data_IF_785679580542
#
_entry.id   IF_785679580542
#
_cell.length_a   1.000
_cell.length_b   1.000
_cell.length_c   1.000
_cell.angle_alpha   90.00
_cell.angle_beta   90.00
_cell.angle_gamma   90.00
#
_symmetry.space_group_name_H-M   'P 1'
#
loop_
_entity.id
_entity.type
_entity.pdbx_description
1 polymer ?
#
# COMPACT_ATOMS: atom_id res chain seq x y z
N UNK A 1 -28.95 18.77 0.64
CA UNK A 1 -27.84 17.72 0.94
C UNK A 1 -26.77 17.37 -0.02
N UNK A 2 -26.15 17.26 -0.23
CA UNK A 2 -25.02 16.65 -1.66
C UNK A 2 -25.00 15.30 -1.56
N UNK A 3 -25.61 15.12 -2.36
CA UNK A 3 -25.74 13.41 -2.82
C UNK A 3 -24.26 13.06 -3.75
N UNK A 4 -23.22 13.84 -3.10
CA UNK A 4 -21.82 13.29 -3.29
C UNK A 4 -21.28 12.45 -2.34
N UNK A 5 -20.65 11.37 -2.50
CA UNK A 5 -19.59 10.79 -2.09
C UNK A 5 -18.30 11.41 -1.37
N UNK A 6 -18.08 12.22 -0.16
CA UNK A 6 -16.96 12.70 0.30
C UNK A 6 -15.76 11.55 0.30
N UNK A 7 -15.10 11.34 -1.12
CA UNK A 7 -14.21 9.89 -0.94
C UNK A 7 -13.08 10.33 -0.48
N UNK A 8 -12.57 11.78 -0.09
CA UNK A 8 -11.62 12.48 1.30
C UNK A 8 -11.84 11.84 2.67
N UNK A 9 -13.07 12.18 2.91
CA UNK A 9 -13.10 11.90 4.11
C UNK A 9 -13.18 10.10 4.32
N UNK A 10 -13.76 9.64 3.64
CA UNK A 10 -14.00 7.68 3.70
C UNK A 10 -12.70 7.82 3.55
N UNK A 11 -11.78 7.88 2.56
CA UNK A 11 -10.39 7.49 2.39
C UNK A 11 -9.65 7.51 3.63
N UNK A 12 -9.63 8.51 4.23
CA UNK A 12 -8.57 9.26 5.81
C UNK A 12 -9.39 8.26 6.58
N UNK A 13 -10.99 8.23 6.89
CA UNK A 13 -11.76 7.04 8.04
C UNK A 13 -11.11 5.71 8.05
N UNK A 14 -11.31 5.65 6.32
CA UNK A 14 -10.58 4.08 5.86
C UNK A 14 -9.20 3.47 6.33
N UNK A 15 -8.27 4.49 5.88
CA UNK A 15 -6.91 4.60 5.76
C UNK A 15 -6.46 4.68 7.28
N UNK A 16 -6.87 5.75 8.09
CA UNK A 16 -6.88 5.42 9.91
C UNK A 16 -7.13 4.10 9.82
N UNK A 17 -8.32 3.24 9.97
CA UNK A 17 -8.52 2.30 10.37
C UNK A 17 -7.81 0.81 9.66
N UNK A 18 -7.35 1.42 8.90
CA UNK A 18 -6.73 -0.19 7.94
C UNK A 18 -4.92 -0.25 8.44
N UNK A 19 -4.69 0.83 8.73
CA UNK A 19 -3.41 1.09 9.47
C UNK A 19 -2.94 0.42 10.92
N UNK A 20 -4.71 0.99 11.48
CA UNK A 20 -4.52 0.23 13.15
C UNK A 20 -4.50 -1.37 12.55
N UNK A 21 -5.20 -1.65 11.88
CA UNK A 21 -5.42 -3.35 11.42
C UNK A 21 -4.31 -4.27 11.02
N UNK A 22 -3.60 -3.29 10.44
CA UNK A 22 -2.23 -3.72 9.61
C UNK A 22 -1.16 -3.38 10.73
N UNK A 23 -0.99 -2.79 12.30
CA UNK A 23 -0.64 -3.41 13.16
C UNK A 23 -0.39 -4.17 13.78
N UNK A 24 -1.72 -5.08 14.09
CA UNK A 24 -2.26 -6.07 14.66
C UNK A 24 -2.10 -7.34 13.50
N UNK A 25 -1.95 -7.19 12.01
CA UNK A 25 -1.71 -8.00 10.99
C UNK A 25 0.05 -7.76 11.25
N UNK A 26 0.52 -7.47 11.29
CA UNK A 26 1.98 -7.49 11.23
C UNK A 26 2.94 -8.10 12.36
N UNK A 27 2.10 -8.22 13.40
CA UNK A 27 2.83 -9.43 14.55
C UNK A 27 2.27 -10.84 14.17
N UNK A 28 1.43 -10.89 13.26
CA UNK A 28 0.45 -12.09 12.93
C UNK A 28 1.43 -13.38 12.29
N UNK A 29 1.57 -14.20 12.73
CA UNK A 29 2.67 -15.30 12.51
C UNK A 29 1.54 -16.74 11.86
N UNK A 30 0.85 -16.62 10.98
CA UNK A 30 -0.51 -17.29 10.74
C UNK A 30 -0.57 -17.40 9.68
N UNK A 31 -1.31 -18.44 8.88
CA UNK A 31 -1.77 -19.19 7.67
C UNK A 31 -1.98 -17.69 6.40
N UNK A 32 -2.82 -16.35 7.03
CA UNK A 32 -2.89 -15.54 6.46
C UNK A 32 -1.79 -14.47 6.12
N UNK A 33 -1.09 -14.26 7.24
CA UNK A 33 0.65 -14.13 7.16
C UNK A 33 1.38 -14.74 5.96
N UNK A 34 1.27 -15.80 5.92
CA UNK A 34 2.13 -16.94 4.67
C UNK A 34 1.71 -16.75 3.53
N UNK A 35 -0.01 -16.72 3.37
CA UNK A 35 -0.73 -16.54 2.25
C UNK A 35 -0.49 -14.85 1.36
N UNK A 36 -0.83 -13.84 2.28
CA UNK A 36 0.15 -12.55 2.34
C UNK A 36 1.54 -12.22 2.03
N UNK A 37 2.66 -13.27 2.27
CA UNK A 37 3.72 -13.39 1.66
C UNK A 37 4.12 -14.12 0.69
N UNK A 38 3.36 -15.06 0.65
CA UNK A 38 3.20 -15.50 -1.06
C UNK A 38 2.85 -14.70 -2.11
N UNK A 39 1.51 -14.11 -1.78
CA UNK A 39 1.48 -12.98 -2.74
C UNK A 39 2.31 -11.97 -3.22
N UNK A 40 3.14 -11.67 -2.50
CA UNK A 40 3.93 -10.76 -2.88
C UNK A 40 5.22 -11.52 -3.55
N UNK A 41 5.64 -12.75 -3.48
CA UNK A 41 6.63 -13.28 -3.80
C UNK A 41 6.14 -13.44 -5.23
N UNK A 42 5.13 -13.90 -5.32
CA UNK A 42 4.56 -14.07 -6.54
C UNK A 42 4.39 -12.99 -7.85
N UNK A 43 3.76 -11.61 -7.39
CA UNK A 43 3.64 -10.16 -7.79
C UNK A 43 4.95 -9.67 -8.44
N UNK A 44 5.59 -9.52 -6.95
CA UNK A 44 7.14 -9.71 -7.30
C UNK A 44 6.90 -7.90 -7.22
N UNK A 45 8.33 -7.92 -8.18
CA UNK A 45 8.64 -6.21 -8.31
C UNK A 45 7.84 -4.89 -8.64
N UNK A 46 7.05 -5.51 -9.55
CA UNK A 46 5.14 -4.47 -9.86
C UNK A 46 4.76 -4.32 -8.82
N UNK A 47 4.21 -5.38 -8.11
CA UNK A 47 3.35 -4.97 -6.75
C UNK A 47 4.34 -4.01 -5.48
N UNK A 48 5.62 -4.32 -5.45
CA UNK A 48 6.55 -3.24 -4.65
C UNK A 48 7.11 -2.19 -5.09
N UNK A 49 7.22 -1.94 -6.49
CA UNK A 49 7.23 -1.00 -7.18
C UNK A 49 5.89 -0.12 -7.29
N UNK A 50 4.65 -0.45 -7.00
CA UNK A 50 3.15 0.36 -6.85
C UNK A 50 2.99 0.82 -5.37
N UNK A 51 3.59 0.06 -5.14
CA UNK A 51 3.34 0.15 -3.05
C UNK A 51 4.11 1.18 -2.86
N UNK A 52 5.33 1.11 -2.96
CA UNK A 52 6.71 2.09 -3.11
C UNK A 52 5.98 3.78 -3.26
N UNK A 53 5.06 3.55 -4.88
CA UNK A 53 4.98 4.41 -5.23
C UNK A 53 3.61 5.29 -3.91
N UNK A 54 2.46 4.42 -3.97
CA UNK A 54 1.66 4.53 -3.12
C UNK A 54 2.16 5.38 -1.96
N UNK A 55 3.09 5.15 -1.40
CA UNK A 55 3.95 5.40 0.27
C UNK A 55 4.39 7.09 -0.63
N UNK A 56 4.94 6.60 -1.25
CA UNK A 56 5.78 8.46 -2.03
C UNK A 56 4.20 9.13 -2.05
N UNK A 57 3.12 8.59 -2.91
CA UNK A 57 2.14 10.09 -3.02
C UNK A 57 0.97 10.48 -1.35
N UNK A 58 1.67 9.93 -0.21
CA UNK A 58 0.63 10.30 0.57
C UNK A 58 1.12 11.39 0.91
N UNK A 59 0.12 12.23 1.39
CA UNK A 59 0.33 13.71 1.44
C UNK A 59 1.60 14.69 2.19
N UNK A 60 2.08 15.32 1.65
CA UNK A 60 3.31 15.86 1.99
C UNK A 60 2.94 16.78 3.59
N UNK A 61 1.71 17.24 3.61
CA UNK A 61 1.77 17.97 5.04
C UNK A 61 1.54 17.54 5.79
N UNK A 62 1.84 16.13 6.29
CA UNK A 62 2.54 15.31 7.47
C UNK A 62 4.00 15.41 7.53
N UNK A 63 4.56 15.39 6.49
CA UNK A 63 6.04 15.09 6.07
C UNK A 63 6.82 16.26 6.16
N UNK A 64 6.42 17.50 6.36
CA UNK A 64 7.18 18.62 6.62
C UNK A 64 7.98 18.79 5.36
N UNK A 65 9.30 19.19 5.32
CA UNK A 65 10.83 19.51 4.44
C UNK A 65 11.07 18.44 3.26
N UNK A 66 10.53 17.34 3.94
CA UNK A 66 11.09 15.89 3.37
C UNK A 66 9.82 15.85 1.86
N UNK A 67 8.16 17.08 1.94
CA UNK A 67 7.71 17.09 0.89
C UNK A 67 8.42 17.09 -0.69
N UNK A 68 9.44 18.03 -0.83
CA UNK A 68 10.03 18.64 -1.75
C UNK A 68 10.80 17.38 -2.32
N UNK A 69 11.69 16.38 -1.33
CA UNK A 69 12.52 15.13 -1.52
C UNK A 69 11.40 14.21 -2.58
N UNK A 70 10.30 14.04 -1.89
CA UNK A 70 9.00 13.55 -2.72
C UNK A 70 8.60 13.07 -3.86
N UNK A 71 8.51 14.62 -4.20
CA UNK A 71 8.65 15.26 -5.44
C UNK A 71 9.44 15.33 -6.53
N UNK A 72 10.62 15.09 -5.81
CA UNK A 72 12.38 14.86 -6.73
C UNK A 72 11.94 13.14 -6.89
N UNK A 73 11.82 12.55 -5.88
CA UNK A 73 11.90 10.82 -5.82
C UNK A 73 10.42 10.28 -7.08
N UNK A 74 9.60 10.90 -6.68
CA UNK A 74 8.58 10.83 -8.10
C UNK A 74 9.03 10.35 -9.26
N UNK A 75 10.09 11.55 -9.60
CA UNK A 75 10.92 11.16 -10.78
C UNK A 75 11.74 10.34 -11.29
N UNK A 76 11.90 10.25 -9.85
CA UNK A 76 13.56 9.09 -9.89
C UNK A 76 13.35 8.03 -9.46
N UNK A 77 11.91 7.34 -9.31
CA UNK A 77 11.21 6.16 -8.58
C UNK A 77 10.90 5.88 -10.12
N UNK A 78 10.64 6.77 -11.28
CA UNK A 78 11.07 6.42 -12.83
C UNK A 78 12.41 5.42 -13.03
N UNK A 79 13.38 5.89 -12.66
CA UNK A 79 14.70 5.08 -12.77
C UNK A 79 14.79 4.12 -11.26
N UNK A 80 13.75 3.36 -11.63
CA UNK A 80 13.58 2.17 -10.25
C UNK A 80 15.14 1.32 -9.99
N UNK A 81 15.79 2.72 -9.51
CA UNK A 81 17.23 1.76 -8.83
C UNK A 81 18.35 2.80 -8.33
N UNK A 82 17.49 4.42 -7.87
CA UNK A 82 18.32 5.30 -7.43
C UNK A 82 18.68 4.87 -5.64
N UNK A 83 19.99 5.22 -5.92
CA UNK A 83 20.02 4.70 -4.32
C UNK A 83 19.25 5.59 -3.13
N UNK A 84 18.65 6.65 -3.45
CA UNK A 84 17.66 7.10 -2.64
C UNK A 84 16.48 7.19 -2.60
N UNK A 85 16.47 5.82 -3.98
CA UNK A 85 14.73 5.20 -3.96
C UNK A 85 14.88 4.11 -2.86
N UNK A 86 16.08 3.47 -2.55
CA UNK A 86 16.42 2.47 -2.12
C UNK A 86 16.36 2.62 -0.51
N UNK A 87 17.52 4.29 -0.04
CA UNK A 87 16.60 4.40 1.30
C UNK A 87 15.74 4.98 1.61
N UNK A 88 14.75 5.35 0.72
CA UNK A 88 13.57 5.45 1.23
C UNK A 88 12.86 4.41 1.85
N UNK A 89 12.69 3.53 0.76
CA UNK A 89 12.69 1.78 0.91
C UNK A 89 12.71 1.38 2.18
N UNK A 90 13.74 1.87 2.54
CA UNK A 90 14.02 0.68 3.42
C UNK A 90 14.00 1.78 5.18
N UNK A 91 13.84 2.93 4.39
CA UNK A 91 13.06 3.77 5.80
C UNK A 91 11.88 3.95 6.14
N UNK A 92 11.21 3.74 5.42
CA UNK A 92 9.38 4.08 4.87
C UNK A 92 9.25 2.13 4.31
N UNK A 93 10.16 0.78 5.18
CA UNK A 93 9.35 -0.15 4.71
C UNK A 93 8.11 -0.54 4.99
N UNK A 94 7.44 -0.12 6.92
CA UNK A 94 6.21 -0.38 6.86
C UNK A 94 5.36 0.53 6.46
N UNK A 95 5.89 1.42 5.82
CA UNK A 95 4.72 2.26 4.62
C UNK A 95 4.66 1.24 3.48
N UNK A 96 5.56 0.88 2.71
CA UNK A 96 5.23 0.06 1.75
C UNK A 96 4.70 -1.17 1.93
N UNK A 97 5.06 -2.65 3.09
CA UNK A 97 4.69 -3.76 3.69
C UNK A 97 3.37 -3.05 3.47
N UNK A 98 2.32 -2.10 3.94
CA UNK A 98 1.57 -1.53 4.53
C UNK A 98 0.45 -2.01 3.31
N UNK A 99 0.93 -0.90 2.35
CA UNK A 99 0.61 -0.67 0.73
C UNK A 99 0.38 -1.80 0.10
N UNK A 100 0.86 -2.84 0.24
CA UNK A 100 1.85 -4.19 -0.16
C UNK A 100 0.04 -5.26 0.19
N UNK A 101 -0.14 -5.14 1.89
CA UNK A 101 -1.03 -5.60 2.48
C UNK A 101 -2.46 -5.04 2.10
N UNK A 102 -2.44 -3.75 1.59
CA UNK A 102 -3.72 -3.28 0.66
C UNK A 102 -4.14 -4.08 0.06
N UNK A 103 -3.29 -3.95 -1.13
CA UNK A 103 -3.49 -4.55 -2.48
C UNK A 103 -3.45 -6.04 -2.75
N UNK A 104 -2.86 -6.89 -1.18
CA UNK A 104 -3.44 -8.49 -0.86
C UNK A 104 -4.98 -8.17 -0.39
N UNK A 105 -5.27 -7.24 0.38
CA UNK A 105 -6.50 -7.24 0.76
C UNK A 105 -7.73 -6.62 -0.29
N UNK A 106 -7.65 -5.99 -1.18
CA UNK A 106 -8.21 -6.12 -2.37
C UNK A 106 -8.26 -7.08 -3.24
N UNK A 107 -7.11 -7.82 -3.41
CA UNK A 107 -7.57 -8.80 -4.14
C UNK A 107 -7.95 -10.35 -3.73
N UNK A 108 -7.58 -10.40 -2.37
CA UNK A 108 -8.62 -11.43 -1.39
C UNK A 108 -9.62 -11.25 -1.31
N UNK A 109 -10.17 -10.25 -1.02
CA UNK A 109 -11.46 -9.56 -1.07
C UNK A 109 -12.12 -9.84 -2.45
N UNK A 110 -11.66 -9.65 -3.54
CA UNK A 110 -12.30 -9.49 -4.90
C UNK A 110 -12.09 -11.26 -5.14
N UNK A 111 -11.14 -11.74 -4.94
CA UNK A 111 -11.55 -13.29 -5.10
C UNK A 111 -12.67 -13.99 -4.52
N UNK A 112 -12.50 -13.72 -3.22
CA UNK A 112 -14.27 -13.82 -2.56
C UNK A 112 -15.10 -13.68 -3.16
N UNK A 113 -15.37 -12.58 -4.40
CA UNK A 113 -16.74 -11.79 -5.00
C UNK A 113 -16.47 -13.06 -5.76
N UNK A 114 -15.38 -13.27 -6.15
CA UNK A 114 -15.37 -13.88 -7.93
C UNK A 114 -15.64 -15.60 -7.80
N UNK A 115 -14.85 -16.24 -6.53
CA UNK A 115 -15.35 -17.41 -5.87
C UNK A 115 -16.41 -17.58 -5.60
N UNK A 116 -17.56 -16.90 -5.25
CA UNK A 116 -18.97 -16.36 -5.02
C UNK A 116 -19.97 -16.50 -6.13
N UNK A 117 -19.20 -16.77 -7.81
CA UNK A 117 -19.69 -17.32 -9.14
C UNK A 117 -19.63 -17.97 -9.26
N UNK A 118 -20.27 -19.47 -8.98
CA UNK A 118 -20.46 -20.91 -10.29
C UNK A 118 -20.83 -20.39 -10.98
N UNK A 119 -19.89 -20.46 -12.20
CA UNK A 119 -20.51 -20.39 -13.24
C UNK A 119 -20.01 -19.11 -14.29
N UNK A 120 -19.59 -18.86 -15.16
CA UNK A 120 -19.93 -18.53 -16.61
C UNK A 120 -18.71 -19.83 -16.94
#
# INVERSE_FOLDING_TARGET
>A
MPDWVDYSTVTALKMTALRMAWKGFAQRDDEQMTAFRQFVAEQGDSLFWQAAFDALQCPASERGRNALGLACMARDVSERGSPEVRQFCEEHRDDVDFYLWLQWLAYSQFGRLLGDKPGL
#
